data_IF_141104525780
#
_entry.id   IF_141104525780
#
_cell.length_a   1.000
_cell.length_b   1.000
_cell.length_c   1.000
_cell.angle_alpha   90.00
_cell.angle_beta   90.00
_cell.angle_gamma   90.00
#
_symmetry.space_group_name_H-M   'P 1'
#
loop_
_entity.id
_entity.type
_entity.pdbx_description
1 polymer ?
#
# COMPACT_ATOMS: atom_id res chain seq x y z
N UNK A 1 -5.84 16.56 -5.71
CA UNK A 1 -4.84 15.66 -4.25
C UNK A 1 -6.35 16.51 -2.92
N UNK A 2 -5.75 15.73 -1.95
CA UNK A 2 -6.60 15.85 -1.22
C UNK A 2 -6.18 15.13 0.61
N UNK A 3 -6.09 15.63 1.92
CA UNK A 3 -5.71 14.66 2.97
C UNK A 3 -6.90 14.26 3.58
N UNK A 4 -6.69 13.55 4.15
CA UNK A 4 -7.82 12.51 4.92
C UNK A 4 -7.32 11.84 5.99
N UNK A 5 -8.13 12.47 7.11
CA UNK A 5 -7.87 11.90 8.48
C UNK A 5 -7.45 10.00 8.71
N UNK A 6 -6.65 9.73 9.56
CA UNK A 6 -6.79 8.57 9.48
C UNK A 6 -7.18 7.88 10.77
N UNK A 7 -7.32 8.95 11.67
CA UNK A 7 -8.05 8.53 13.28
C UNK A 7 -8.60 7.77 13.85
N UNK A 8 -9.60 7.63 12.58
CA UNK A 8 -10.70 6.47 12.72
C UNK A 8 -10.69 5.34 11.39
N UNK A 9 -9.88 5.08 11.29
CA UNK A 9 -9.57 3.96 10.15
C UNK A 9 -9.52 3.19 10.74
N UNK A 10 -10.40 1.85 10.14
CA UNK A 10 -10.37 0.42 10.70
C UNK A 10 -9.38 -0.22 10.01
N UNK A 11 -8.51 0.23 8.61
CA UNK A 11 -8.16 -0.31 8.00
C UNK A 11 -6.44 -0.27 8.52
N UNK A 12 -6.21 1.19 8.85
CA UNK A 12 -4.70 1.62 9.03
C UNK A 12 -5.53 2.09 10.43
N UNK A 13 -5.17 1.77 11.48
CA UNK A 13 -5.47 2.01 13.06
C UNK A 13 -4.75 2.41 13.75
N UNK A 14 -3.20 1.56 13.25
CA UNK A 14 -1.52 2.20 13.58
C UNK A 14 -1.55 3.50 13.26
N UNK A 15 -1.72 4.27 12.42
CA UNK A 15 -1.58 5.47 11.40
C UNK A 15 -2.45 6.63 12.15
N UNK A 16 -3.22 6.30 13.33
CA UNK A 16 -4.37 7.53 13.87
C UNK A 16 -3.89 8.71 13.54
N UNK A 17 -2.54 8.52 14.27
CA UNK A 17 -1.82 9.90 14.13
C UNK A 17 -1.43 10.98 12.72
N UNK A 18 -1.50 9.87 11.78
CA UNK A 18 -1.36 10.77 10.26
C UNK A 18 -2.36 11.21 9.56
N UNK A 19 -2.24 11.66 8.62
CA UNK A 19 -3.18 12.12 7.71
C UNK A 19 -2.75 11.78 6.22
N UNK A 20 -4.00 10.82 5.83
CA UNK A 20 -3.47 10.30 4.33
C UNK A 20 -3.04 11.38 3.16
N UNK A 21 -2.44 10.68 2.66
CA UNK A 21 -2.21 11.94 1.05
C UNK A 21 -3.30 11.16 0.22
N UNK A 22 -4.01 12.09 -0.20
CA UNK A 22 -4.50 11.13 -1.59
C UNK A 22 -4.68 11.77 -3.02
N UNK A 23 -3.84 11.07 -4.15
CA UNK A 23 -3.41 11.69 -4.73
C UNK A 23 -4.47 12.13 -6.02
N UNK A 24 -4.57 12.86 -7.45
CA UNK A 24 -5.33 12.75 -8.10
C UNK A 24 -5.89 11.44 -8.46
N UNK A 25 -7.48 11.45 -9.06
CA UNK A 25 -7.96 10.07 -9.44
C UNK A 25 -8.21 9.30 -8.30
N UNK A 26 -7.49 9.33 -7.53
CA UNK A 26 -8.41 8.52 -5.89
C UNK A 26 -9.46 8.60 -5.82
N UNK A 27 -10.67 8.13 -5.67
CA UNK A 27 -12.17 8.20 -5.03
C UNK A 27 -11.88 8.26 -3.66
N UNK A 28 -10.85 9.03 -2.53
CA UNK A 28 -11.09 9.14 -1.52
C UNK A 28 -11.30 10.25 -0.85
N UNK A 29 -12.60 10.39 -0.58
CA UNK A 29 -12.86 12.23 0.16
C UNK A 29 -12.91 11.98 1.63
N UNK A 30 -13.18 10.73 2.48
CA UNK A 30 -12.76 11.09 4.08
C UNK A 30 -12.59 9.67 4.47
N UNK A 31 -13.07 9.38 5.93
CA UNK A 31 -11.95 8.24 6.51
C UNK A 31 -12.48 6.97 6.08
N UNK A 32 -13.98 6.80 5.83
CA UNK A 32 -14.94 5.80 4.73
C UNK A 32 -14.28 5.60 3.92
N UNK A 33 -14.87 6.58 3.03
CA UNK A 33 -14.13 6.15 1.75
C UNK A 33 -12.92 5.45 1.45
N UNK A 34 -11.42 6.16 2.88
CA UNK A 34 -10.52 5.64 2.49
C UNK A 34 -10.39 3.81 2.47
N UNK A 35 -11.13 3.94 3.79
CA UNK A 35 -11.12 2.37 4.15
C UNK A 35 -11.90 0.85 2.89
N UNK A 36 -12.86 1.97 2.42
CA UNK A 36 -13.28 1.32 1.25
C UNK A 36 -12.40 1.11 0.11
N UNK A 37 -11.45 2.28 0.01
CA UNK A 37 -10.09 1.52 -0.89
C UNK A 37 -8.92 0.82 -0.22
N UNK A 38 -8.91 0.90 0.74
CA UNK A 38 -8.49 -0.02 1.67
C UNK A 38 -8.21 -1.30 1.26
N UNK A 39 -9.94 -1.56 1.36
CA UNK A 39 -10.33 -2.91 1.37
C UNK A 39 -10.74 -3.50 -0.23
N UNK A 40 -10.13 -2.37 -1.07
CA UNK A 40 -9.93 -2.92 -2.45
C UNK A 40 -8.57 -3.55 -3.02
N UNK A 41 -8.04 -2.69 -1.92
CA UNK A 41 -6.22 -3.12 -2.08
C UNK A 41 -5.86 -3.71 -1.83
N UNK A 42 -6.23 -4.68 -0.77
CA UNK A 42 -6.47 -5.79 -0.18
C UNK A 42 -7.27 -6.99 -0.27
N UNK A 43 -7.86 -6.39 -0.92
CA UNK A 43 -9.14 -7.57 -1.26
C UNK A 43 -8.73 -8.32 -2.97
N UNK A 44 -9.42 -9.60 -3.33
CA UNK A 44 -9.35 -10.40 -3.92
C UNK A 44 -10.41 -10.21 -5.16
N UNK A 45 -10.50 -10.10 -5.81
CA UNK A 45 -12.14 -9.84 -6.87
C UNK A 45 -12.52 -11.11 -7.43
N UNK A 46 -13.25 -12.02 -7.54
CA UNK A 46 -13.52 -13.29 -7.80
C UNK A 46 -14.01 -13.26 -9.13
N UNK A 47 -13.93 -11.94 -10.09
CA UNK A 47 -14.03 -11.66 -11.54
C UNK A 47 -12.89 -10.25 -11.48
N UNK A 48 -12.25 -10.18 -12.77
CA UNK A 48 -11.20 -9.14 -12.70
C UNK A 48 -12.55 -7.92 -13.74
N UNK A 49 -12.26 -6.97 -12.33
CA UNK A 49 -13.34 -5.90 -13.10
C UNK A 49 -12.77 -4.44 -12.63
N UNK A 50 -11.23 -4.64 -12.62
CA UNK A 50 -10.36 -3.78 -12.76
C UNK A 50 -10.34 -2.81 -11.25
N UNK A 51 -11.21 -3.19 -10.52
CA UNK A 51 -11.95 -2.67 -9.16
C UNK A 51 -11.26 -3.05 -7.66
N UNK A 52 -9.89 -4.13 -7.72
CA UNK A 52 -8.86 -4.52 -6.75
C UNK A 52 -7.91 -4.50 -7.06
N UNK A 53 -6.84 -4.39 -6.35
CA UNK A 53 -5.73 -4.70 -6.29
C UNK A 53 -5.36 -6.30 -7.10
N UNK A 54 -6.18 -7.13 -6.98
CA UNK A 54 -6.57 -8.33 -7.16
C UNK A 54 -6.73 -8.50 -8.92
N UNK A 55 -7.38 -7.64 -9.18
CA UNK A 55 -7.90 -7.32 -10.80
C UNK A 55 -6.71 -7.12 -11.60
N UNK A 56 -6.47 -6.09 -10.85
CA UNK A 56 -5.02 -5.35 -11.78
C UNK A 56 -3.82 -6.01 -11.76
N UNK A 57 -3.49 -7.25 -11.12
CA UNK A 57 -2.16 -7.81 -10.85
C UNK A 57 -2.70 -9.16 -12.08
N UNK A 58 -4.41 -9.56 -12.09
CA UNK A 58 -4.43 -10.24 -12.51
C UNK A 58 -4.67 -9.76 -14.29
N UNK A 59 -4.63 -8.53 -14.29
CA UNK A 59 -5.56 -8.31 -15.93
C UNK A 59 -4.17 -7.90 -16.94
N UNK A 60 -4.24 -8.76 -17.95
CA UNK A 60 -3.33 -9.35 -18.69
C UNK A 60 -2.60 -7.63 -19.71
N UNK A 61 -3.55 -6.95 -19.64
CA UNK A 61 -3.46 -5.33 -20.04
C UNK A 61 -3.26 -3.97 -18.80
N UNK A 62 -2.42 -4.69 -17.93
CA UNK A 62 -2.58 -3.69 -16.51
C UNK A 62 -1.15 -4.33 -16.23
N UNK A 63 -1.10 -5.22 -15.19
CA UNK A 63 0.05 -5.59 -14.63
C UNK A 63 0.61 -7.27 -15.21
N UNK A 64 -0.24 -8.02 -16.29
CA UNK A 64 0.07 -9.16 -16.73
C UNK A 64 0.43 -10.21 -16.20
N UNK A 65 -0.39 -10.78 -14.61
CA UNK A 65 -0.13 -12.08 -14.30
C UNK A 65 -1.51 -13.23 -14.13
N UNK A 66 -1.93 -13.37 -15.19
CA UNK A 66 -3.09 -13.63 -15.43
C UNK A 66 -3.69 -15.47 -14.38
N UNK A 67 -2.47 -15.97 -14.12
CA UNK A 67 -2.60 -17.23 -13.30
C UNK A 67 -2.49 -16.91 -12.09
N UNK A 68 -2.08 -15.42 -11.23
CA UNK A 68 -2.73 -15.35 -9.88
C UNK A 68 -3.53 -15.50 -9.17
N UNK A 69 -3.38 -16.25 -8.24
CA UNK A 69 -3.96 -16.93 -7.43
C UNK A 69 -4.50 -16.20 -6.17
N UNK A 70 -4.10 -15.06 -5.73
CA UNK A 70 -3.86 -13.90 -4.91
C UNK A 70 -3.06 -14.57 -3.25
N UNK A 71 -2.49 -14.95 -3.42
CA UNK A 71 -1.29 -15.41 -2.35
C UNK A 71 0.09 -15.03 -2.85
N UNK A 72 1.40 -15.47 -1.81
CA UNK A 72 2.00 -14.55 -1.76
C UNK A 72 2.70 -13.29 -1.43
N UNK A 73 1.75 -12.40 -1.89
CA UNK A 73 1.75 -10.98 -1.41
C UNK A 73 1.84 -10.97 0.22
N UNK A 74 2.97 -10.45 0.79
CA UNK A 74 3.39 -9.79 2.04
C UNK A 74 3.00 -8.01 2.65
N UNK A 75 2.39 -8.12 3.80
CA UNK A 75 2.34 -6.81 4.41
C UNK A 75 1.88 -5.87 3.30
N UNK A 76 1.00 -5.97 2.16
CA UNK A 76 0.21 -5.34 1.96
C UNK A 76 -1.02 -3.98 2.20
N UNK A 77 -1.49 -4.69 3.30
CA UNK A 77 -1.90 -3.46 4.29
C UNK A 77 -1.20 -2.25 4.91
N UNK A 78 -0.09 -3.50 5.65
CA UNK A 78 0.90 -1.95 5.90
C UNK A 78 1.90 -1.43 5.59
N UNK A 79 2.01 -1.57 4.21
CA UNK A 79 2.81 -0.96 3.26
C UNK A 79 2.10 -0.21 2.47
N UNK A 80 0.42 -0.28 2.41
CA UNK A 80 -0.16 0.97 1.60
C UNK A 80 -0.98 1.90 2.72
N UNK A 81 -1.25 1.26 3.74
CA UNK A 81 -0.83 2.45 5.24
C UNK A 81 -0.31 3.17 5.47
N UNK A 82 1.35 3.06 5.35
CA UNK A 82 2.69 3.88 5.55
C UNK A 82 2.46 4.65 4.36
N UNK A 83 2.39 4.16 2.94
CA UNK A 83 3.01 4.76 1.92
C UNK A 83 1.44 5.97 2.02
N UNK A 84 0.26 6.01 2.30
CA UNK A 84 -0.72 7.24 2.04
C UNK A 84 -0.03 7.82 3.12
N UNK A 85 0.32 7.43 4.46
CA UNK A 85 1.18 8.50 5.47
C UNK A 85 2.11 9.39 5.16
N UNK A 86 3.16 8.38 4.42
CA UNK A 86 4.55 8.94 4.12
C UNK A 86 4.69 9.76 3.10
N UNK A 87 3.37 10.06 2.18
CA UNK A 87 3.50 10.60 0.71
C UNK A 87 2.72 11.90 1.30
N UNK A 88 1.75 12.08 2.55
CA UNK A 88 1.21 13.25 3.30
C UNK A 88 2.12 13.62 3.96
N UNK A 89 3.80 13.50 3.97
CA UNK A 89 4.58 13.97 4.18
C UNK A 89 5.81 14.97 3.42
N UNK A 90 5.89 14.20 2.27
CA UNK A 90 6.20 14.49 1.20
C UNK A 90 6.03 15.14 0.20
N UNK A 91 4.65 15.26 -0.24
CA UNK A 91 4.24 15.53 -1.27
C UNK A 91 3.07 16.94 -0.71
N UNK A 92 3.32 18.19 -1.36
CA UNK A 92 2.58 19.51 -1.16
C UNK A 92 1.04 19.16 -1.54
N UNK A 93 -0.21 20.21 -1.27
CA UNK A 93 -1.42 19.88 -1.03
C UNK A 93 -1.53 21.14 -1.88
N UNK A 94 -1.95 20.58 -2.71
CA UNK A 94 -2.60 22.30 -3.76
C UNK A 94 -1.83 23.16 -3.81
N UNK A 95 -1.95 24.31 -4.09
CA UNK A 95 -0.63 25.46 -5.17
C UNK A 95 -0.08 25.73 -3.42
N UNK A 96 -0.10 25.59 -2.29
CA UNK A 96 0.93 26.12 -1.08
C UNK A 96 2.43 24.92 -1.20
N UNK A 97 3.23 25.39 -0.20
CA UNK A 97 4.65 24.59 -0.01
C UNK A 97 3.81 24.00 1.33
N UNK A 98 2.65 23.37 1.62
CA UNK A 98 2.40 22.81 2.88
C UNK A 98 1.67 21.13 2.27
N UNK A 99 2.57 20.45 3.34
CA UNK A 99 1.85 18.74 3.16
C UNK A 99 1.05 18.60 4.36
N UNK A 100 0.35 17.22 3.99
CA UNK A 100 -1.18 16.82 4.46
C UNK A 100 -0.37 16.31 6.58
N UNK A 101 0.68 16.65 6.61
CA UNK A 101 1.49 16.49 7.72
C UNK A 101 2.67 17.49 8.69
N UNK A 102 2.51 19.00 7.74
CA UNK A 102 3.49 19.71 8.61
C UNK A 102 3.58 20.07 9.88
N UNK A 103 5.00 19.77 10.13
CA UNK A 103 5.23 20.41 11.70
C UNK A 103 5.29 19.14 12.46
N UNK A 104 5.12 17.99 11.75
CA UNK A 104 5.43 16.95 13.00
C UNK A 104 6.93 16.36 12.28
N UNK A 105 7.61 15.50 13.17
CA UNK A 105 8.74 14.99 12.93
C UNK A 105 7.91 13.35 11.96
N UNK A 106 7.87 13.47 10.56
CA UNK A 106 6.73 12.37 10.37
C UNK A 106 8.16 10.79 10.11
N UNK A 107 8.16 10.89 11.66
CA UNK A 107 8.46 8.93 11.28
C UNK A 107 7.61 8.07 10.96
N UNK A 108 6.85 7.73 10.03
CA UNK A 108 5.88 6.73 9.87
C UNK A 108 6.18 5.39 10.73
N UNK A 109 5.31 5.20 11.21
CA UNK A 109 5.32 3.82 12.64
C UNK A 109 5.59 2.59 11.79
N UNK A 110 6.00 2.33 10.64
CA UNK A 110 6.18 1.28 9.84
C UNK A 110 7.90 1.10 10.02
N UNK A 111 8.27 -0.63 10.07
CA UNK A 111 9.91 -0.76 9.75
C UNK A 111 10.13 -0.87 8.05
N UNK A 112 11.45 -0.22 8.07
CA UNK A 112 11.76 -0.20 6.61
C UNK A 112 11.35 -1.52 6.46
N UNK A 113 12.07 -2.41 6.81
CA UNK A 113 12.06 -3.83 6.75
C UNK A 113 10.45 -4.42 6.30
N UNK A 114 9.41 -3.68 6.62
CA UNK A 114 8.02 -4.71 6.40
C UNK A 114 7.89 -4.02 4.52
N UNK A 115 8.37 -2.77 4.43
CA UNK A 115 8.45 -2.26 2.62
C UNK A 115 9.22 -3.53 2.50
N UNK A 116 10.53 -3.67 2.46
CA UNK A 116 11.45 -4.27 1.90
C UNK A 116 11.04 -5.82 1.63
N UNK A 117 10.23 -6.24 2.67
CA UNK A 117 9.39 -7.86 2.16
C UNK A 117 8.53 -7.46 1.40
N UNK A 118 7.25 -6.75 1.57
CA UNK A 118 6.48 -6.43 0.67
C UNK A 118 7.05 -6.10 -0.99
N UNK A 119 8.12 -5.48 -1.19
CA UNK A 119 8.64 -5.77 -2.35
C UNK A 119 9.33 -7.15 -2.60
N UNK A 120 9.81 -7.51 -1.76
CA UNK A 120 10.42 -8.90 -2.14
C UNK A 120 9.00 -9.87 -2.56
N UNK A 121 8.55 -9.85 -1.82
CA UNK A 121 7.00 -10.76 -1.83
C UNK A 121 6.12 -10.50 -3.45
N UNK A 122 6.73 -9.15 -3.43
CA UNK A 122 5.82 -8.90 -5.31
C UNK A 122 6.43 -9.24 -6.15
N UNK A 123 8.49 -9.34 -6.13
CA UNK A 123 9.24 -9.43 -6.52
C UNK A 123 9.05 -11.19 -7.44
N UNK A 124 8.78 -11.75 -5.88
CA UNK A 124 8.64 -12.87 -5.66
C UNK A 124 7.61 -13.40 -6.63
N UNK A 125 6.36 -13.15 -6.52
CA UNK A 125 4.79 -13.28 -7.67
C UNK A 125 4.76 -13.15 -8.74
N UNK A 126 5.77 -11.88 -9.14
CA UNK A 126 5.91 -11.49 -10.35
C UNK A 126 7.08 -12.19 -11.11
N UNK A 127 8.23 -13.28 -10.50
CA UNK A 127 9.25 -13.79 -11.28
C UNK A 127 8.37 -15.02 -11.53
N UNK A 128 7.08 -15.64 -10.88
CA UNK A 128 6.48 -16.93 -11.01
C UNK A 128 5.41 -16.86 -12.25
N UNK A 129 6.70 -17.88 -12.93
CA UNK A 129 6.24 -18.03 -14.35
C UNK A 129 4.65 -18.88 -14.35
N UNK A 130 4.33 -19.41 -13.39
CA UNK A 130 2.80 -19.87 -13.34
C UNK A 130 2.14 -18.91 -12.90
N UNK A 131 2.36 -17.83 -12.24
CA UNK A 131 1.79 -16.65 -12.03
C UNK A 131 1.44 -15.87 -13.47
N UNK A 132 3.07 -15.20 -13.67
CA UNK A 132 2.72 -14.39 -14.69
C UNK A 132 3.99 -14.66 -15.56
N UNK A 133 3.73 -15.52 -16.52
CA UNK A 133 4.09 -15.91 -17.80
C UNK A 133 5.44 -15.50 -18.63
N UNK A 134 4.52 -14.11 -18.95
CA UNK A 134 5.87 -12.91 -19.23
C UNK A 134 6.41 -12.21 -18.14
N UNK A 135 6.20 -12.66 -16.96
CA UNK A 135 6.97 -11.62 -15.66
C UNK A 135 6.48 -10.56 -15.58
N UNK A 136 6.79 -9.33 -14.71
CA UNK A 136 6.04 -8.66 -14.89
C UNK A 136 6.64 -6.67 -15.97
N UNK A 137 5.53 -6.21 -16.04
CA UNK A 137 5.21 -5.08 -16.58
C UNK A 137 5.78 -4.03 -16.38
N UNK A 138 5.94 -3.12 -17.76
CA UNK A 138 6.77 -1.65 -17.15
C UNK A 138 5.23 -1.00 -16.21
N UNK A 139 4.45 -0.68 -16.05
CA UNK A 139 3.26 -0.80 -15.14
C UNK A 139 3.13 -1.57 -13.80
N UNK A 140 3.24 -2.41 -13.63
CA UNK A 140 3.24 -2.95 -12.20
C UNK A 140 5.16 -2.45 -11.58
N UNK A 141 5.91 -2.65 -12.53
CA UNK A 141 7.45 -1.48 -11.92
C UNK A 141 6.84 -0.25 -11.43
N UNK A 142 6.59 0.19 -12.21
CA UNK A 142 6.52 1.71 -11.93
C UNK A 142 5.16 1.80 -10.47
N UNK A 143 4.40 0.76 -10.41
CA UNK A 143 3.88 0.82 -9.33
C UNK A 143 4.54 0.52 -7.93
N UNK A 144 5.67 -0.50 -7.82
CA UNK A 144 6.07 -1.29 -6.78
C UNK A 144 6.77 0.01 -6.72
N UNK A 145 7.68 0.94 -7.34
CA UNK A 145 8.80 1.91 -7.11
C UNK A 145 8.13 3.21 -6.51
N UNK A 146 7.16 3.26 -7.03
CA UNK A 146 6.38 4.92 -6.34
C UNK A 146 5.31 3.71 -4.63
N UNK A 147 5.27 2.96 -4.66
CA UNK A 147 4.88 2.43 -3.20
C UNK A 147 6.46 2.67 -2.63
N UNK A 148 6.88 2.22 -2.63
CA UNK A 148 8.51 1.88 -2.01
C UNK A 148 9.25 3.21 -1.81
N UNK A 149 8.93 4.53 -2.25
CA UNK A 149 9.54 5.51 -2.72
C UNK A 149 9.52 6.29 -1.88
N UNK A 150 8.49 6.04 -0.48
CA UNK A 150 8.69 6.51 1.23
C UNK A 150 9.40 5.58 1.88
N UNK A 151 9.88 4.76 1.72
CA UNK A 151 11.10 4.05 2.48
C UNK A 151 11.61 4.67 3.80
N UNK A 152 11.98 6.20 3.24
CA UNK A 152 13.21 6.80 4.06
C UNK A 152 12.25 7.92 4.87
N UNK A 153 10.93 7.60 5.04
CA UNK A 153 10.40 8.36 6.17
C UNK A 153 9.79 6.56 7.08
N UNK A 154 9.60 6.00 6.92
CA UNK A 154 10.01 4.72 7.77
C UNK A 154 10.44 4.68 8.63
N UNK A 155 9.97 4.17 10.19
CA UNK A 155 11.28 4.01 11.13
C UNK A 155 12.24 2.46 10.66
N UNK A 156 13.62 2.85 10.85
CA UNK A 156 15.02 2.27 10.99
C UNK A 156 14.90 1.46 11.94
N UNK A 157 14.41 1.50 13.79
CA UNK A 157 14.53 0.97 14.16
C UNK A 157 13.32 -0.12 14.82
N UNK A 158 13.76 -1.15 14.68
CA UNK A 158 13.04 -2.13 14.19
C UNK A 158 12.58 -2.62 16.02
N UNK A 159 13.19 -2.08 17.29
CA UNK A 159 12.81 -1.71 18.39
C UNK A 159 10.95 -0.94 18.49
N UNK A 160 10.72 -0.15 17.53
CA UNK A 160 9.88 0.55 17.76
C UNK A 160 8.74 0.77 17.03
N UNK A 161 8.86 0.11 15.85
CA UNK A 161 8.09 -0.02 14.40
C UNK A 161 6.94 -0.90 14.79
N UNK A 162 6.04 -0.57 13.87
CA UNK A 162 4.97 -1.52 13.41
C UNK A 162 5.32 -2.76 12.71
N UNK A 163 5.74 -4.01 12.58
CA UNK A 163 6.21 -4.62 11.42
C UNK A 163 4.55 -4.99 10.38
N UNK A 164 3.57 -5.18 11.28
CA UNK A 164 2.69 -5.72 10.37
C UNK A 164 1.25 -4.79 11.00
N UNK A 165 0.11 -4.61 10.64
CA UNK A 165 -1.55 -4.60 10.68
C UNK A 165 -1.85 -5.54 11.74
N UNK A 166 -2.87 -5.43 12.21
CA UNK A 166 -3.05 -6.85 13.01
C UNK A 166 -4.05 -7.49 12.16
N UNK A 167 -4.38 -7.88 10.92
CA UNK A 167 -4.77 -8.52 10.09
C UNK A 167 -3.76 -9.43 9.39
N UNK A 168 -2.84 -9.22 8.86
CA UNK A 168 -1.36 -9.11 8.33
C UNK A 168 -0.63 -10.30 9.86
N UNK A 169 -0.33 -9.78 11.08
CA UNK A 169 -0.02 -10.46 12.24
C UNK A 169 -0.82 -11.62 12.07
N UNK A 170 -1.98 -11.50 12.33
CA UNK A 170 -2.70 -12.95 12.64
C UNK A 170 -2.46 -14.06 11.34
N UNK A 171 -1.81 -13.87 10.45
CA UNK A 171 -1.55 -14.73 9.00
C UNK A 171 -0.21 -14.39 8.66
N UNK A 172 1.08 -14.34 9.58
CA UNK A 172 2.30 -14.55 9.38
C UNK A 172 2.94 -13.62 8.16
N UNK A 173 1.87 -12.19 8.32
CA UNK A 173 2.69 -11.16 7.45
C UNK A 173 1.17 -11.06 5.82
N UNK A 174 0.60 -12.46 5.72
CA UNK A 174 -0.46 -12.32 4.64
C UNK A 174 -1.30 -11.91 4.91
N UNK A 175 -2.34 -11.41 3.95
CA UNK A 175 -3.49 -10.93 4.36
C UNK A 175 -5.17 -12.25 4.34
N UNK A 176 -4.56 -13.08 3.32
CA UNK A 176 -5.50 -14.26 3.11
C UNK A 176 -4.52 -15.39 3.22
N UNK A 177 -4.68 -16.53 3.96
CA UNK A 177 -3.99 -17.77 3.98
C UNK A 177 -4.72 -18.66 2.81
#
# INVERSE_FOLDING_TARGET
>A
MSCVSMTNSTYCPSFAGFTAYIPHGVPVQDTASFDDYMAQTVSLGTTPTQSTMGDLIRNPSVFNCPGWDGTGLRYIQSTMCAYFAGMGSVYPVGSGSGTCNDGKPVTVPVCQQTMDSFKSSWDAVFSNTDFCPDGQNDAAASLIDFVVSVRDQLSSDSSTCLTAELAEREHCGYYYC
#
